data_IF_327259217559
#
_entry.id   IF_327259217559
#
_cell.length_a   1.000
_cell.length_b   1.000
_cell.length_c   1.000
_cell.angle_alpha   90.00
_cell.angle_beta   90.00
_cell.angle_gamma   90.00
#
_symmetry.space_group_name_H-M   'P 1'
#
loop_
_entity.id
_entity.type
_entity.pdbx_description
1 polymer ?
#
# COMPACT_ATOMS: atom_id res chain seq x y z
N UNK A 1 8.45 5.48 1.69
CA UNK A 1 7.71 5.77 3.05
C UNK A 1 7.61 4.51 3.56
N UNK A 2 7.55 3.79 3.04
CA UNK A 2 7.31 2.40 3.74
C UNK A 2 8.97 1.38 4.33
N UNK A 3 9.88 1.46 3.85
CA UNK A 3 11.15 1.52 4.20
C UNK A 3 11.60 2.29 5.65
N UNK A 4 10.75 3.27 5.80
CA UNK A 4 11.32 3.71 6.97
C UNK A 4 10.62 3.45 8.12
N UNK A 5 8.99 3.23 7.92
CA UNK A 5 8.45 2.52 8.76
C UNK A 5 8.97 0.82 9.12
N UNK A 6 9.58 0.26 8.32
CA UNK A 6 9.93 -0.71 7.79
C UNK A 6 10.98 -0.97 9.40
N UNK A 7 11.96 -0.05 9.55
CA UNK A 7 12.87 0.34 9.97
C UNK A 7 12.60 0.16 11.60
N UNK A 8 11.31 0.63 12.19
CA UNK A 8 10.69 0.86 13.40
C UNK A 8 9.55 0.28 13.86
N UNK A 9 9.23 -1.04 12.81
CA UNK A 9 7.91 -1.84 13.06
C UNK A 9 8.72 -2.97 13.49
N UNK A 10 7.51 -3.70 14.40
CA UNK A 10 7.89 -5.25 14.98
C UNK A 10 6.97 -6.23 14.32
N UNK A 11 7.39 -6.98 13.72
CA UNK A 11 6.34 -8.24 13.47
C UNK A 11 6.56 -9.73 14.46
N UNK A 12 5.83 -8.91 15.80
CA UNK A 12 4.87 -9.80 16.60
C UNK A 12 3.86 -9.39 17.37
N UNK A 13 3.04 -10.34 17.53
CA UNK A 13 1.76 -10.46 17.45
C UNK A 13 1.34 -9.46 18.79
N UNK A 14 2.46 -9.53 19.91
CA UNK A 14 1.68 -8.94 21.05
C UNK A 14 2.55 -6.91 20.94
N UNK A 15 3.15 -6.72 20.12
CA UNK A 15 4.28 -5.71 19.70
C UNK A 15 3.95 -5.25 18.46
N UNK A 16 3.06 -5.58 17.72
CA UNK A 16 3.03 -4.56 16.28
C UNK A 16 1.78 -3.96 16.19
N UNK A 17 0.89 -3.70 17.26
CA UNK A 17 0.28 -2.20 17.17
C UNK A 17 1.03 -1.18 18.32
N UNK A 18 1.99 -1.77 19.29
CA UNK A 18 2.77 -0.54 19.73
C UNK A 18 4.06 -0.12 19.31
N UNK A 19 4.20 -1.10 18.08
CA UNK A 19 5.67 -0.63 17.42
C UNK A 19 4.63 0.91 16.71
N UNK A 20 3.71 0.34 15.96
CA UNK A 20 3.14 1.69 15.20
C UNK A 20 3.04 2.77 16.10
N UNK A 21 2.06 2.78 17.18
CA UNK A 21 1.86 3.72 18.04
C UNK A 21 3.31 4.61 18.66
N UNK A 22 4.41 4.29 18.83
CA UNK A 22 5.56 4.55 18.91
C UNK A 22 6.42 5.16 17.65
N UNK A 23 5.89 4.88 16.46
CA UNK A 23 6.11 5.17 14.87
C UNK A 23 5.36 6.97 15.27
N UNK A 24 4.02 6.62 15.41
CA UNK A 24 3.36 7.95 15.34
C UNK A 24 3.64 9.16 16.69
N UNK A 25 4.28 8.48 17.39
CA UNK A 25 4.16 9.67 19.05
C UNK A 25 6.07 9.89 19.07
N UNK A 26 6.66 9.02 18.83
CA UNK A 26 7.98 8.97 19.80
C UNK A 26 9.13 9.35 18.25
N UNK A 27 8.74 8.61 17.15
CA UNK A 27 10.21 8.63 16.00
C UNK A 27 9.25 10.52 15.61
N UNK A 28 10.52 10.90 14.48
CA UNK A 28 10.71 12.01 13.98
C UNK A 28 10.19 12.37 12.68
N UNK A 29 8.73 12.88 12.97
CA UNK A 29 8.54 13.19 11.59
C UNK A 29 7.19 11.47 11.23
N UNK A 30 7.07 10.69 11.91
CA UNK A 30 7.18 9.11 12.00
C UNK A 30 5.29 9.21 12.05
N UNK A 31 4.41 10.18 12.50
CA UNK A 31 2.65 10.17 11.96
C UNK A 31 3.48 11.03 10.53
N UNK A 32 4.08 11.78 10.05
CA UNK A 32 4.04 12.32 8.81
C UNK A 32 4.07 11.29 7.44
N UNK A 33 4.81 10.08 8.00
CA UNK A 33 5.74 9.14 7.07
C UNK A 33 4.57 8.11 7.06
N UNK A 34 4.13 7.63 7.98
CA UNK A 34 2.93 7.03 8.35
C UNK A 34 1.67 7.43 7.82
N UNK A 35 1.35 8.49 8.03
CA UNK A 35 0.59 9.28 7.06
C UNK A 35 0.73 9.28 5.51
N UNK A 36 1.62 9.71 4.96
CA UNK A 36 1.75 9.50 3.86
C UNK A 36 1.51 8.41 3.09
N UNK A 37 2.31 7.29 3.90
CA UNK A 37 2.31 5.63 3.30
C UNK A 37 0.88 4.78 3.29
N UNK A 38 -0.13 5.75 4.05
CA UNK A 38 -1.25 4.63 4.07
C UNK A 38 -2.23 5.70 2.91
N UNK A 39 -2.14 6.98 3.03
CA UNK A 39 -2.47 8.08 2.00
C UNK A 39 -1.90 7.60 0.78
N UNK A 40 -0.65 6.89 0.33
CA UNK A 40 -0.05 7.21 -0.44
C UNK A 40 -0.78 5.60 -1.63
N UNK A 41 -0.94 4.50 -0.71
CA UNK A 41 -1.72 3.58 -1.35
C UNK A 41 -2.87 3.73 -1.52
N UNK A 42 -3.97 4.38 -0.74
CA UNK A 42 -5.38 5.01 -2.24
C UNK A 42 -4.84 5.42 -2.67
N UNK A 43 -4.21 7.19 -3.06
CA UNK A 43 -3.86 7.09 -4.26
C UNK A 43 -3.33 6.67 -5.26
N UNK A 44 -1.86 5.16 -5.03
CA UNK A 44 -2.17 4.77 -5.63
C UNK A 44 -2.97 3.53 -6.32
N UNK A 45 -4.17 3.38 -6.09
CA UNK A 45 -4.96 2.79 -6.29
C UNK A 45 -6.19 3.46 -7.40
N UNK A 46 -6.45 4.96 -6.85
CA UNK A 46 -6.71 5.83 -8.07
C UNK A 46 -6.05 6.08 -9.15
N UNK A 47 -4.83 6.01 -9.00
CA UNK A 47 -4.11 6.21 -10.43
C UNK A 47 -3.87 5.14 -11.13
N UNK A 48 -4.26 3.86 -10.72
CA UNK A 48 -4.25 2.35 -11.36
C UNK A 48 -5.96 2.36 -11.98
N UNK A 49 -6.81 2.76 -11.31
CA UNK A 49 -7.83 2.92 -12.16
C UNK A 49 -8.11 3.60 -13.23
N UNK A 50 -7.58 4.85 -12.91
CA UNK A 50 -7.65 5.82 -14.53
C UNK A 50 -7.04 5.73 -15.18
N UNK A 51 -5.47 4.68 -14.75
CA UNK A 51 -4.68 4.09 -16.26
C UNK A 51 -5.83 2.97 -16.88
N UNK A 52 -6.21 2.48 -16.11
CA UNK A 52 -7.33 1.16 -16.24
C UNK A 52 -8.35 1.71 -17.54
N UNK A 53 -8.59 2.84 -16.49
CA UNK A 53 -9.94 3.19 -17.90
C UNK A 53 -9.62 3.90 -18.80
N UNK A 54 -8.47 4.67 -18.73
CA UNK A 54 -7.84 4.96 -20.48
C UNK A 54 -7.10 4.16 -20.76
N UNK A 55 -6.67 2.87 -20.46
CA UNK A 55 -6.52 1.86 -21.51
C UNK A 55 -7.92 1.45 -22.34
N UNK A 56 -9.32 1.28 -21.66
CA UNK A 56 -10.06 0.81 -21.80
C UNK A 56 -10.67 1.57 -23.45
N UNK A 57 -10.45 2.99 -22.51
CA UNK A 57 -11.52 3.87 -23.51
C UNK A 57 -10.63 4.04 -24.71
N UNK A 58 -8.90 4.03 -25.26
CA UNK A 58 -8.50 4.38 -26.00
C UNK A 58 -7.68 2.90 -26.80
N UNK A 59 -8.65 1.92 -26.21
CA UNK A 59 -8.27 0.30 -27.10
C UNK A 59 -6.73 0.17 -26.80
N UNK A 60 -6.57 0.34 -26.05
CA UNK A 60 -4.65 -0.07 -25.62
C UNK A 60 -4.86 -1.85 -25.16
N UNK A 61 -5.82 -2.08 -24.68
CA UNK A 61 -5.53 -3.56 -24.61
C UNK A 61 -5.36 -4.42 -25.74
N UNK A 62 -5.62 -4.25 -26.87
CA UNK A 62 -4.95 -4.31 -27.84
C UNK A 62 -3.67 -4.94 -28.07
N UNK A 63 -2.31 -4.02 -27.11
CA UNK A 63 -1.32 -4.30 -27.09
C UNK A 63 -1.21 -5.45 -25.45
N UNK A 64 -1.45 -6.67 -26.01
CA UNK A 64 -1.93 -8.23 -25.65
C UNK A 64 -1.04 -8.30 -24.57
N UNK A 65 0.47 -7.75 -24.59
CA UNK A 65 1.69 -8.10 -23.98
C UNK A 65 2.04 -7.15 -22.66
N UNK A 66 1.58 -5.94 -23.04
CA UNK A 66 1.81 -5.03 -21.89
C UNK A 66 -0.14 -5.30 -21.22
N UNK A 67 -0.81 -5.31 -21.60
CA UNK A 67 -2.05 -5.36 -21.12
C UNK A 67 -2.15 -6.47 -19.91
N UNK A 68 -1.30 -7.83 -20.49
CA UNK A 68 -1.28 -9.24 -19.45
C UNK A 68 -0.65 -9.03 -18.47
N UNK A 69 0.94 -8.16 -18.73
CA UNK A 69 1.77 -7.62 -17.75
C UNK A 69 0.88 -6.73 -16.67
N UNK A 70 0.39 -5.67 -17.33
CA UNK A 70 -0.50 -4.86 -16.62
C UNK A 70 -1.66 -5.51 -15.43
N UNK A 71 -1.98 -6.23 -15.97
CA UNK A 71 -3.35 -7.22 -15.20
C UNK A 71 -2.14 -7.61 -14.00
N UNK A 72 -1.09 -8.62 -14.35
CA UNK A 72 -0.79 -8.89 -13.39
C UNK A 72 0.10 -8.24 -12.25
N UNK A 73 0.67 -6.76 -12.59
CA UNK A 73 0.81 -5.72 -11.49
C UNK A 73 -0.40 -5.15 -10.72
N UNK A 74 -1.63 -5.22 -11.33
CA UNK A 74 -2.89 -4.95 -10.97
C UNK A 74 -3.17 -6.01 -9.33
N UNK A 75 -2.79 -7.19 -10.00
CA UNK A 75 -2.99 -7.86 -8.96
C UNK A 75 -1.97 -8.11 -8.04
N UNK A 76 -0.74 -8.08 -8.51
CA UNK A 76 0.35 -8.11 -7.26
C UNK A 76 0.20 -6.62 -5.97
N UNK A 77 -0.10 -5.22 -6.99
CA UNK A 77 -0.41 -4.32 -6.17
C UNK A 77 -1.68 -4.84 -4.85
N UNK A 78 -2.54 -5.38 -5.40
CA UNK A 78 -4.00 -5.47 -4.41
C UNK A 78 -3.16 -6.76 -3.76
N UNK A 79 -2.60 -7.26 -3.55
CA UNK A 79 -1.84 -8.55 -2.60
C UNK A 79 -1.10 -8.07 -1.78
N UNK A 80 -0.29 -6.96 -2.09
CA UNK A 80 0.87 -6.04 -1.39
C UNK A 80 -0.23 -5.05 -0.52
N UNK A 81 -0.97 -4.35 -0.94
CA UNK A 81 -1.90 -3.34 -0.39
C UNK A 81 -2.48 -4.28 1.21
N UNK A 82 -3.40 -5.24 0.49
CA UNK A 82 -4.17 -6.07 1.53
C UNK A 82 -3.25 -6.61 2.74
N UNK A 83 -1.98 -7.15 2.39
CA UNK A 83 -0.84 -7.88 3.76
C UNK A 83 -0.57 -6.26 3.84
N UNK A 84 -0.40 -5.30 3.21
CA UNK A 84 0.07 -4.08 4.08
C UNK A 84 -1.10 -3.86 5.21
N UNK A 85 -2.39 -3.81 4.99
CA UNK A 85 -3.30 -3.94 6.20
C UNK A 85 -3.25 -4.19 7.46
N UNK A 86 -2.60 -5.45 6.85
CA UNK A 86 -2.72 -6.33 8.23
C UNK A 86 -1.55 -5.97 9.23
N UNK A 87 -0.34 -5.15 8.84
CA UNK A 87 0.45 -5.42 10.00
C UNK A 87 0.26 -4.19 10.89
N UNK A 88 -0.76 -3.43 11.44
CA UNK A 88 -0.81 -3.00 12.13
C UNK A 88 -1.69 -3.27 13.23
N UNK A 89 -1.96 -4.42 12.97
CA UNK A 89 -2.52 -5.17 14.16
C UNK A 89 -4.26 -5.13 15.01
N UNK A 90 -4.64 -3.85 14.48
CA UNK A 90 -6.20 -3.59 14.78
C UNK A 90 -7.06 -4.36 14.77
N UNK A 91 -8.49 -4.07 14.97
CA UNK A 91 -9.50 -4.56 14.98
C UNK A 91 -10.10 -4.66 13.29
N UNK A 92 -10.02 -3.79 12.55
CA UNK A 92 -10.45 -4.08 11.06
C UNK A 92 -9.28 -4.61 10.30
N UNK A 93 -7.69 -4.84 11.00
CA UNK A 93 -6.99 -5.44 10.08
C UNK A 93 -6.73 -7.49 10.57
N UNK A 94 -7.13 -7.55 11.88
CA UNK A 94 -7.37 -8.85 12.33
C UNK A 94 -8.86 -9.81 11.51
#
# INVERSE_FOLDING_TARGET
TGLFLAMHYTADIYSAFSSIAHIQRDVQYGCMIRNIHANGASLFFICIYLHIGRGLYYGSYFYTETWNIGVILLLLVMATAFMGYVLPWGQMSF
#
